data_IF_307652864235
#
_entry.id   IF_307652864235
#
_cell.length_a   1.000
_cell.length_b   1.000
_cell.length_c   1.000
_cell.angle_alpha   90.00
_cell.angle_beta   90.00
_cell.angle_gamma   90.00
#
_symmetry.space_group_name_H-M   'P 1'
#
loop_
_entity.id
_entity.type
_entity.pdbx_description
1 polymer ?
#
# COMPACT_ATOMS: atom_id res chain seq x y z
N UNK A 1 -21.11 -43.04 -33.94
CA UNK A 1 -20.37 -42.63 -32.73
C UNK A 1 -19.64 -43.32 -31.72
N UNK A 2 -18.49 -43.65 -31.84
CA UNK A 2 -17.55 -44.27 -30.84
C UNK A 2 -16.43 -43.51 -30.65
N UNK A 3 -16.51 -43.00 -29.46
CA UNK A 3 -15.44 -42.18 -28.65
C UNK A 3 -13.58 -42.58 -29.36
N UNK A 4 -13.49 -41.56 -30.19
CA UNK A 4 -11.42 -41.94 -30.28
C UNK A 4 -10.81 -40.89 -29.08
N UNK A 5 -11.75 -40.72 -28.10
CA UNK A 5 -10.88 -40.31 -26.91
C UNK A 5 -10.19 -41.74 -26.25
N UNK A 6 -8.51 -41.70 -26.07
CA UNK A 6 -7.59 -42.45 -25.93
C UNK A 6 -8.08 -42.44 -24.57
N UNK A 7 -8.83 -43.67 -24.58
CA UNK A 7 -9.11 -45.02 -23.10
C UNK A 7 -7.99 -44.71 -22.58
N UNK A 8 -8.09 -44.15 -21.62
CA UNK A 8 -7.41 -43.71 -20.85
C UNK A 8 -6.75 -44.87 -19.53
N UNK A 9 -5.68 -45.64 -19.73
CA UNK A 9 -5.20 -47.01 -19.27
C UNK A 9 -5.94 -47.01 -17.71
N UNK A 10 -6.22 -48.14 -17.51
CA UNK A 10 -6.60 -48.57 -15.82
C UNK A 10 -5.34 -47.81 -15.22
N UNK A 11 -4.44 -48.24 -15.17
CA UNK A 11 -3.04 -47.87 -14.46
C UNK A 11 -2.99 -46.69 -14.67
N UNK A 12 -3.13 -45.66 -15.12
CA UNK A 12 -2.93 -44.04 -15.54
C UNK A 12 -4.13 -43.70 -14.31
N UNK A 13 -5.40 -43.96 -14.45
CA UNK A 13 -6.04 -43.28 -13.58
C UNK A 13 -5.93 -43.96 -12.10
N UNK A 14 -5.81 -44.92 -11.85
CA UNK A 14 -5.13 -45.58 -10.49
C UNK A 14 -3.58 -44.83 -10.00
N UNK A 15 -3.06 -44.49 -10.91
CA UNK A 15 -1.62 -43.36 -10.27
C UNK A 15 -2.13 -42.19 -10.10
N UNK A 16 -3.17 -41.59 -10.82
CA UNK A 16 -4.07 -40.56 -10.52
C UNK A 16 -4.33 -40.83 -9.12
N UNK A 17 -5.37 -41.75 -8.86
CA UNK A 17 -6.06 -41.42 -7.75
C UNK A 17 -5.31 -42.00 -6.88
N UNK A 18 -4.12 -42.37 -6.50
CA UNK A 18 -3.28 -42.77 -5.48
C UNK A 18 -2.09 -41.34 -5.55
N UNK A 19 -1.84 -40.53 -6.52
CA UNK A 19 -1.73 -39.45 -6.49
C UNK A 19 -2.30 -37.86 -5.13
N UNK A 20 -3.44 -37.87 -5.44
CA UNK A 20 -4.45 -37.24 -4.69
C UNK A 20 -4.15 -38.19 -3.59
N UNK A 21 -4.35 -39.25 -2.76
CA UNK A 21 -4.66 -39.64 -1.49
C UNK A 21 -3.22 -39.76 -1.07
N UNK A 22 -2.01 -40.10 -1.71
CA UNK A 22 -0.53 -40.08 -0.98
C UNK A 22 0.44 -39.09 -1.65
N UNK A 23 0.65 -38.31 -1.47
CA UNK A 23 0.84 -36.80 -1.90
C UNK A 23 2.70 -37.10 -2.74
N UNK A 24 3.18 -38.34 -1.74
CA UNK A 24 4.36 -38.82 -2.03
C UNK A 24 4.36 -39.31 -3.85
N UNK A 25 3.46 -39.98 -3.94
CA UNK A 25 3.20 -40.77 -5.25
C UNK A 25 3.09 -39.46 -6.26
N UNK A 26 2.61 -38.26 -6.30
CA UNK A 26 2.39 -37.34 -6.99
C UNK A 26 3.62 -36.86 -6.86
N UNK A 27 4.52 -36.84 -6.23
CA UNK A 27 6.18 -36.04 -6.02
C UNK A 27 6.79 -37.46 -6.72
N UNK A 28 6.47 -38.33 -6.83
CA UNK A 28 7.51 -39.32 -7.86
C UNK A 28 7.11 -39.45 -8.91
N UNK A 29 5.70 -39.55 -9.15
CA UNK A 29 5.29 -39.27 -10.66
C UNK A 29 5.95 -38.36 -11.69
N UNK A 30 5.47 -36.93 -11.02
CA UNK A 30 6.72 -35.85 -11.46
C UNK A 30 8.10 -35.94 -11.78
N UNK A 31 8.72 -36.57 -10.63
CA UNK A 31 10.01 -36.66 -11.11
C UNK A 31 10.55 -37.65 -11.95
N UNK A 32 9.67 -38.87 -12.04
CA UNK A 32 9.91 -39.67 -13.56
C UNK A 32 9.43 -39.21 -14.53
N UNK A 33 8.71 -38.17 -14.50
CA UNK A 33 8.60 -37.34 -15.89
C UNK A 33 7.83 -37.92 -17.33
N UNK A 34 6.41 -38.78 -16.77
CA UNK A 34 5.77 -39.81 -18.09
C UNK A 34 5.21 -38.91 -18.84
N UNK A 35 5.78 -39.47 -20.20
CA UNK A 35 4.89 -39.06 -21.20
C UNK A 35 3.28 -38.63 -21.72
N UNK A 36 2.96 -39.16 -20.25
CA UNK A 36 1.07 -38.86 -20.39
C UNK A 36 0.96 -37.45 -19.95
N UNK A 37 0.33 -36.69 -20.47
CA UNK A 37 0.33 -35.52 -19.92
C UNK A 37 -0.96 -35.32 -19.17
N UNK A 38 -1.85 -36.10 -18.98
CA UNK A 38 -2.96 -36.56 -17.64
C UNK A 38 -2.15 -36.71 -16.91
N UNK A 39 -1.67 -37.68 -16.12
CA UNK A 39 -0.71 -38.27 -15.27
C UNK A 39 -0.10 -37.35 -14.52
N UNK A 40 0.46 -36.21 -15.59
CA UNK A 40 1.77 -34.78 -15.32
C UNK A 40 1.24 -33.96 -14.47
N UNK A 41 -0.26 -33.58 -15.42
CA UNK A 41 -1.08 -32.56 -15.09
C UNK A 41 -1.55 -32.75 -13.45
N UNK A 42 -2.48 -34.05 -13.57
CA UNK A 42 -2.99 -34.52 -12.08
C UNK A 42 -2.04 -34.79 -10.81
N UNK A 43 -1.17 -35.26 -11.52
CA UNK A 43 0.69 -35.18 -10.07
C UNK A 43 0.96 -34.02 -9.60
N UNK A 44 0.49 -33.03 -10.87
CA UNK A 44 0.78 -31.58 -10.02
C UNK A 44 0.04 -30.46 -9.83
N UNK A 45 -1.13 -31.55 -9.86
CA UNK A 45 -2.30 -30.69 -8.63
C UNK A 45 -2.31 -30.93 -7.52
N UNK A 46 -1.92 -32.55 -7.26
CA UNK A 46 -2.52 -33.67 -6.13
C UNK A 46 -1.16 -32.54 -5.56
N UNK A 47 0.00 -33.00 -5.86
CA UNK A 47 1.36 -31.83 -5.11
C UNK A 47 1.11 -30.49 -4.97
N UNK A 48 0.24 -29.34 -5.03
CA UNK A 48 -0.04 -28.26 -4.82
C UNK A 48 -0.56 -28.54 -3.55
N UNK A 49 -1.94 -29.21 -3.78
CA UNK A 49 -3.03 -29.56 -2.49
C UNK A 49 -1.97 -30.04 -1.27
N UNK A 50 -1.32 -30.64 -1.81
CA UNK A 50 -0.46 -31.67 -0.50
C UNK A 50 0.43 -30.86 0.37
N UNK A 51 1.15 -29.87 -0.96
CA UNK A 51 2.00 -28.24 0.10
C UNK A 51 1.22 -27.87 0.84
N UNK A 52 0.13 -27.35 0.30
CA UNK A 52 -0.70 -26.20 0.62
C UNK A 52 -1.11 -27.33 2.04
N UNK A 53 -1.66 -28.72 1.97
CA UNK A 53 -1.47 -29.31 3.32
C UNK A 53 -0.44 -29.47 4.54
N UNK A 54 0.56 -29.73 4.09
CA UNK A 54 1.93 -29.44 4.87
C UNK A 54 2.05 -28.64 5.37
N UNK A 55 2.10 -27.68 4.76
CA UNK A 55 2.55 -26.39 5.08
C UNK A 55 1.51 -25.43 6.76
N UNK A 56 -0.03 -26.19 6.46
CA UNK A 56 -1.11 -26.21 7.50
C UNK A 56 -0.59 -26.94 8.76
N UNK A 57 -0.48 -28.21 8.36
CA UNK A 57 0.27 -29.19 8.99
C UNK A 57 1.57 -28.60 10.42
N UNK A 58 2.58 -27.70 9.57
CA UNK A 58 3.25 -27.52 10.15
C UNK A 58 3.18 -26.81 11.17
N UNK A 59 2.19 -25.46 10.49
CA UNK A 59 1.63 -24.27 10.97
C UNK A 59 1.07 -24.71 12.81
N UNK A 60 -0.17 -25.68 12.14
CA UNK A 60 -0.64 -26.43 14.05
C UNK A 60 0.25 -26.87 14.58
N UNK A 61 0.89 -27.66 13.67
CA UNK A 61 2.16 -28.40 15.05
C UNK A 61 3.11 -27.13 15.52
N UNK A 62 3.62 -26.04 15.02
CA UNK A 62 4.49 -25.30 15.81
C UNK A 62 3.25 -24.70 17.07
N UNK A 63 2.27 -24.10 16.35
CA UNK A 63 1.60 -23.35 17.40
C UNK A 63 0.83 -24.16 18.56
N UNK A 64 1.05 -25.67 18.48
CA UNK A 64 0.66 -26.81 19.42
C UNK A 64 2.25 -26.52 20.18
N UNK A 65 3.14 -26.95 19.59
CA UNK A 65 4.36 -26.72 20.59
C UNK A 65 4.41 -25.69 21.19
N UNK A 66 4.81 -24.44 20.48
CA UNK A 66 4.30 -23.16 21.62
C UNK A 66 3.50 -23.15 22.60
N UNK A 67 2.17 -23.81 23.04
CA UNK A 67 1.34 -24.02 23.55
C UNK A 67 1.71 -24.63 24.19
N UNK A 68 2.46 -26.10 24.20
CA UNK A 68 2.41 -26.71 24.82
C UNK A 68 4.32 -26.90 26.05
N UNK A 69 4.58 -25.94 26.03
CA UNK A 69 5.57 -25.63 26.51
C UNK A 69 5.65 -25.98 28.14
N UNK A 70 4.54 -25.59 28.55
CA UNK A 70 3.93 -25.28 30.22
C UNK A 70 3.65 -27.22 30.79
N UNK A 71 3.55 -27.96 30.12
CA UNK A 71 2.99 -29.55 29.93
C UNK A 71 3.58 -30.63 29.73
N UNK A 72 5.01 -31.17 30.00
CA UNK A 72 5.93 -32.02 29.16
C UNK A 72 5.40 -33.18 28.90
N UNK A 73 4.75 -33.53 30.10
CA UNK A 73 4.40 -35.44 30.19
C UNK A 73 3.31 -36.04 29.22
N UNK A 74 2.28 -34.93 28.85
CA UNK A 74 1.13 -35.62 27.90
C UNK A 74 1.52 -35.59 26.45
N UNK A 75 2.76 -35.01 26.12
CA UNK A 75 2.99 -34.73 24.42
C UNK A 75 2.77 -35.83 23.57
N UNK A 76 3.38 -37.03 23.91
CA UNK A 76 3.84 -37.86 22.57
C UNK A 76 2.69 -38.73 22.41
N UNK A 77 2.21 -39.10 23.09
CA UNK A 77 0.73 -40.34 22.70
C UNK A 77 -0.23 -39.48 22.05
N UNK A 78 -0.54 -38.15 22.39
CA UNK A 78 -1.66 -36.77 22.07
C UNK A 78 -0.73 -36.12 20.47
N UNK A 79 0.37 -36.40 20.51
CA UNK A 79 1.33 -36.00 19.00
C UNK A 79 1.13 -37.07 18.07
N UNK A 80 0.51 -38.24 18.42
CA UNK A 80 0.83 -39.47 17.92
C UNK A 80 -0.59 -39.63 17.14
N UNK A 81 -1.72 -39.37 18.37
CA UNK A 81 -3.03 -39.21 17.72
C UNK A 81 -3.44 -37.99 16.94
N UNK A 82 -2.86 -36.98 17.10
CA UNK A 82 -2.89 -35.86 16.08
C UNK A 82 -2.68 -36.11 14.63
N UNK A 83 -1.31 -36.35 14.82
CA UNK A 83 -0.26 -36.54 13.93
C UNK A 83 -1.37 -37.33 13.15
N UNK A 84 -1.70 -38.95 13.59
CA UNK A 84 -2.85 -40.02 13.10
C UNK A 84 -4.07 -39.73 12.57
N UNK A 85 -4.73 -38.57 13.10
CA UNK A 85 -5.90 -38.24 12.48
C UNK A 85 -5.69 -37.82 11.61
N UNK A 86 -5.11 -36.51 11.70
CA UNK A 86 -4.15 -35.37 10.30
C UNK A 86 -3.98 -35.66 9.36
N UNK A 87 -3.06 -37.06 9.35
CA UNK A 87 -3.30 -38.21 8.04
C UNK A 87 -4.31 -38.70 7.54
N UNK A 88 -5.06 -39.50 8.39
CA UNK A 88 -6.17 -40.12 7.75
C UNK A 88 -7.37 -39.48 7.36
N UNK A 89 -7.41 -38.39 8.23
CA UNK A 89 -9.18 -37.72 8.31
C UNK A 89 -8.72 -35.60 7.86
N UNK A 90 -7.55 -35.95 7.86
CA UNK A 90 -7.30 -34.18 7.42
C UNK A 90 -7.65 -33.31 8.56
N UNK A 91 -7.95 -33.87 9.99
CA UNK A 91 -8.13 -33.14 10.58
C UNK A 91 -7.30 -33.31 12.22
N UNK A 92 -7.00 -32.77 13.18
CA UNK A 92 -6.45 -32.89 14.40
C UNK A 92 -7.58 -33.05 14.82
N UNK A 93 -7.61 -33.97 16.23
CA UNK A 93 -8.41 -34.39 17.20
C UNK A 93 -8.56 -33.60 17.97
N UNK A 94 -10.22 -33.07 18.17
CA UNK A 94 -10.89 -31.92 18.43
C UNK A 94 -10.76 -31.84 20.49
N UNK A 95 -10.19 -32.84 20.78
CA UNK A 95 -9.61 -32.89 22.28
C UNK A 95 -9.80 -31.93 22.92
N UNK A 96 -8.42 -30.96 23.42
CA UNK A 96 -8.69 -29.92 24.17
C UNK A 96 -8.46 -28.38 23.70
N UNK A 97 -8.63 -28.65 22.20
CA UNK A 97 -8.79 -27.64 21.35
C UNK A 97 -10.24 -26.24 21.23
N UNK A 98 -9.70 -25.71 22.20
CA UNK A 98 -11.12 -24.45 21.73
C UNK A 98 -11.87 -24.73 20.22
N UNK A 99 -12.83 -24.67 20.52
CA UNK A 99 -14.09 -25.07 19.52
C UNK A 99 -13.89 -24.26 18.14
N UNK A 100 -13.57 -22.79 18.62
CA UNK A 100 -12.99 -21.79 17.87
C UNK A 100 -11.64 -21.45 17.09
N UNK A 101 -10.65 -22.24 17.46
CA UNK A 101 -9.65 -22.92 17.30
C UNK A 101 -9.80 -23.54 16.00
N UNK A 102 -10.36 -24.71 16.34
CA UNK A 102 -10.74 -25.76 15.86
C UNK A 102 -11.76 -25.67 14.62
N UNK A 103 -12.18 -24.54 14.74
CA UNK A 103 -13.04 -24.12 13.03
C UNK A 103 -12.25 -23.31 12.26
N UNK A 104 -11.45 -22.77 12.99
CA UNK A 104 -10.38 -22.00 12.26
C UNK A 104 -9.52 -22.75 11.70
N UNK A 105 -8.93 -23.86 12.74
CA UNK A 105 -7.43 -24.43 11.58
C UNK A 105 -8.08 -26.14 11.15
N UNK A 106 -9.58 -26.19 10.77
CA UNK A 106 -10.21 -27.27 10.38
C UNK A 106 -10.69 -26.82 8.50
N UNK A 107 -10.76 -25.51 8.27
CA UNK A 107 -10.63 -24.67 6.75
C UNK A 107 -9.57 -25.12 6.16
N UNK A 108 -8.18 -24.79 6.56
CA UNK A 108 -7.39 -24.55 5.95
C UNK A 108 -6.58 -26.30 5.97
N UNK A 109 -7.02 -27.27 7.03
CA UNK A 109 -6.79 -28.81 6.92
C UNK A 109 -7.35 -29.40 6.40
N UNK A 110 -8.85 -29.40 6.52
CA UNK A 110 -9.90 -30.28 5.45
C UNK A 110 -10.16 -29.45 4.45
N UNK A 111 -10.25 -28.53 4.01
CA UNK A 111 -10.55 -28.18 2.63
C UNK A 111 -9.22 -28.66 2.13
N UNK A 112 -8.20 -29.13 1.65
CA UNK A 112 -7.03 -29.51 1.16
C UNK A 112 -7.91 -30.75 1.00
N UNK A 113 -7.87 -31.50 2.08
CA UNK A 113 -8.08 -33.17 2.17
C UNK A 113 -9.63 -33.61 1.36
N UNK A 114 -10.64 -32.53 1.52
CA UNK A 114 -11.70 -32.76 0.26
C UNK A 114 -11.44 -32.80 -0.88
N UNK A 115 -10.41 -31.82 -0.85
CA UNK A 115 -10.18 -31.43 -2.48
C UNK A 115 -8.85 -32.69 -3.08
N UNK A 116 -8.28 -33.00 -2.16
CA UNK A 116 -7.84 -34.39 -2.80
C UNK A 116 -8.86 -35.53 -3.10
N UNK A 117 -9.72 -35.83 -2.32
CA UNK A 117 -10.98 -37.00 -2.34
C UNK A 117 -11.57 -36.19 -3.72
N UNK A 118 -12.35 -35.01 -4.06
CA UNK A 118 -12.65 -34.68 -5.36
C UNK A 118 -11.85 -34.87 -6.43
N UNK A 119 -10.43 -34.48 -6.18
CA UNK A 119 -9.69 -34.99 -7.60
C UNK A 119 -9.26 -36.43 -7.49
N UNK A 120 -9.37 -37.71 -6.27
CA UNK A 120 -9.28 -38.56 -6.57
C UNK A 120 -10.43 -39.34 -7.33
N UNK A 121 -11.55 -38.75 -6.92
CA UNK A 121 -12.76 -39.35 -7.82
C UNK A 121 -12.68 -38.96 -9.45
N UNK A 122 -12.61 -37.72 -9.44
CA UNK A 122 -12.45 -37.20 -11.27
C UNK A 122 -11.46 -37.93 -11.99
N UNK A 123 -10.46 -38.17 -11.30
CA UNK A 123 -8.79 -38.85 -11.62
C UNK A 123 -9.20 -40.18 -12.36
N UNK A 124 -10.06 -41.28 -11.23
CA UNK A 124 -10.68 -42.23 -11.26
C UNK A 124 -11.82 -42.63 -12.60
N UNK A 125 -12.17 -41.56 -12.71
CA UNK A 125 -12.94 -41.08 -13.49
C UNK A 125 -12.80 -41.01 -14.89
N UNK A 126 -11.42 -40.58 -15.12
CA UNK A 126 -10.81 -40.01 -15.89
C UNK A 126 -11.40 -38.21 -16.55
N UNK A 127 -11.78 -37.84 -15.65
CA UNK A 127 -12.27 -36.52 -15.65
C UNK A 127 -10.92 -35.67 -15.05
N UNK A 128 -10.51 -34.35 -15.94
CA UNK A 128 -9.54 -33.12 -15.19
C UNK A 128 -10.55 -32.46 -14.79
N UNK A 129 -10.13 -31.64 -13.34
CA UNK A 129 -10.47 -30.18 -12.92
C UNK A 129 -9.46 -29.45 -13.51
N UNK A 130 -9.98 -28.54 -14.28
CA UNK A 130 -9.04 -27.27 -14.58
C UNK A 130 -9.17 -26.38 -13.32
N UNK A 131 -8.21 -26.41 -12.56
CA UNK A 131 -7.87 -25.47 -11.24
C UNK A 131 -7.69 -24.26 -11.56
N UNK A 132 -6.91 -24.13 -12.59
CA UNK A 132 -6.19 -22.70 -12.95
C UNK A 132 -7.37 -22.06 -13.86
N UNK A 133 -8.04 -22.78 -14.58
CA UNK A 133 -9.71 -21.77 -15.19
C UNK A 133 -10.35 -21.69 -14.02
N UNK A 134 -11.03 -22.32 -13.08
CA UNK A 134 -11.37 -21.97 -12.13
C UNK A 134 -11.17 -20.85 -11.09
N UNK A 135 -9.89 -20.04 -11.04
CA UNK A 135 -9.13 -19.25 -9.85
C UNK A 135 -8.40 -18.05 -10.95
N UNK A 136 -7.94 -18.72 -12.47
CA UNK A 136 -8.31 -17.51 -13.34
C UNK A 136 -9.43 -16.77 -13.08
N UNK A 137 -9.17 -15.39 -13.09
CA UNK A 137 -10.54 -14.51 -13.33
C UNK A 137 -11.13 -14.28 -14.86
N UNK A 138 -9.92 -14.88 -15.82
CA UNK A 138 -10.73 -15.09 -17.13
C UNK A 138 -11.48 -16.34 -17.12
N UNK A 139 -12.68 -15.84 -16.72
CA UNK A 139 -13.94 -16.76 -16.73
C UNK A 139 -14.33 -17.09 -18.03
N UNK A 140 -14.20 -18.13 -19.47
CA UNK A 140 -14.07 -18.33 -20.52
C UNK A 140 -15.86 -17.70 -20.31
N UNK A 141 -16.02 -16.61 -21.24
CA UNK A 141 -17.79 -16.00 -21.31
C UNK A 141 -18.10 -16.93 -22.69
N UNK A 142 -17.11 -17.82 -23.45
CA UNK A 142 -17.60 -18.91 -24.95
C UNK A 142 -16.70 -20.08 -24.32
N UNK A 143 -17.86 -20.65 -24.36
CA UNK A 143 -17.15 -22.39 -24.86
C UNK A 143 -17.27 -22.34 -25.95
N UNK A 144 -15.78 -22.28 -25.90
CA UNK A 144 -14.74 -22.38 -27.27
C UNK A 144 -15.62 -23.14 -28.09
N UNK A 145 -16.47 -22.57 -28.79
CA UNK A 145 -16.76 -23.57 -30.35
C UNK A 145 -15.47 -24.03 -30.59
N UNK A 146 -15.56 -25.75 -30.70
CA UNK A 146 -14.53 -26.54 -31.11
C UNK A 146 -14.98 -26.38 -32.59
N UNK A 147 -14.41 -25.73 -33.31
CA UNK A 147 -13.72 -25.78 -34.47
C UNK A 147 -13.62 -26.99 -35.00
N UNK A 148 -14.48 -27.65 -35.89
CA UNK A 148 -14.63 -29.12 -35.34
C UNK A 148 -13.04 -29.73 -36.69
N UNK A 149 -12.04 -30.65 -36.07
CA UNK A 149 -10.94 -31.08 -36.79
C UNK A 149 -10.75 -31.22 -38.19
N UNK A 150 -9.97 -29.92 -38.68
CA UNK A 150 -10.19 -30.54 -40.27
C UNK A 150 -10.02 -32.02 -41.01
N UNK A 151 -11.17 -31.89 -42.02
CA UNK A 151 -11.27 -33.34 -41.84
C UNK A 151 -12.03 -33.94 -41.57
N UNK A 152 -13.38 -33.71 -40.56
CA UNK A 152 -14.24 -34.47 -40.10
C UNK A 152 -15.49 -33.81 -40.34
N UNK A 153 -16.56 -34.94 -40.27
CA UNK A 153 -17.66 -34.77 -41.33
C UNK A 153 -18.57 -33.30 -40.43
N UNK A 154 -18.20 -33.06 -38.98
CA UNK A 154 -18.65 -31.45 -38.82
C UNK A 154 -17.82 -31.01 -39.03
N UNK A 155 -16.91 -30.77 -39.60
CA UNK A 155 -16.16 -29.42 -40.25
C UNK A 155 -16.52 -29.28 -42.28
N UNK A 156 -17.05 -30.24 -42.07
CA UNK A 156 -17.90 -30.00 -43.74
C UNK A 156 -19.26 -29.99 -43.68
N UNK A 157 -19.85 -30.42 -42.42
CA UNK A 157 -21.35 -30.15 -41.93
C UNK A 157 -21.54 -28.69 -41.86
N UNK A 158 -20.06 -27.54 -40.50
CA UNK A 158 -19.92 -26.35 -40.61
C UNK A 158 -19.36 -25.91 -41.27
N UNK A 159 -18.84 -25.82 -42.77
CA UNK A 159 -18.80 -25.60 -43.59
C UNK A 159 -19.99 -25.62 -44.84
N UNK A 160 -20.73 -26.29 -45.30
CA UNK A 160 -21.73 -27.01 -45.86
C UNK A 160 -22.85 -26.11 -45.50
N UNK A 161 -23.00 -25.65 -43.87
CA UNK A 161 -24.28 -24.97 -43.73
C UNK A 161 -24.36 -23.05 -43.75
N UNK A 162 -22.30 -23.04 -44.23
CA UNK A 162 -22.17 -21.09 -44.65
C UNK A 162 -22.13 -21.25 -45.91
N UNK A 163 -21.96 -22.30 -46.77
CA UNK A 163 -21.56 -22.26 -48.44
C UNK A 163 -22.91 -21.83 -48.76
N UNK A 164 -24.39 -22.89 -48.20
CA UNK A 164 -25.41 -22.74 -48.70
C UNK A 164 -25.99 -21.35 -49.14
N UNK A 165 -25.49 -20.41 -48.15
CA UNK A 165 -25.69 -18.98 -48.50
C UNK A 165 -24.75 -18.11 -48.76
N UNK A 166 -23.98 -18.46 -49.38
CA UNK A 166 -23.12 -17.88 -50.55
C UNK A 166 -22.73 -18.73 -52.22
N UNK A 167 -23.33 -19.99 -51.89
CA UNK A 167 -23.31 -21.00 -53.01
C UNK A 167 -24.52 -20.15 -54.48
N UNK A 168 -25.50 -19.78 -53.52
CA UNK A 168 -26.33 -19.63 -54.94
C UNK A 168 -25.88 -17.97 -56.31
N UNK A 169 -24.83 -17.61 -55.35
CA UNK A 169 -24.11 -16.29 -56.35
C UNK A 169 -22.58 -16.63 -56.69
N UNK A 170 -21.76 -17.99 -56.21
CA UNK A 170 -20.81 -18.03 -56.93
C UNK A 170 -21.13 -19.30 -58.16
N UNK A 171 -22.29 -19.80 -58.55
CA UNK A 171 -21.96 -20.11 -59.64
C UNK A 171 -22.37 -19.44 -60.72
N UNK A 172 -22.47 -18.58 -60.50
CA UNK A 172 -22.90 -17.19 -62.14
C UNK A 172 -21.63 -16.59 -61.97
N UNK A 173 -20.45 -17.18 -61.36
CA UNK A 173 -19.33 -15.72 -62.16
C UNK A 173 -17.53 -16.59 -61.86
N UNK A 174 -17.57 -18.05 -62.39
CA UNK A 174 -16.30 -18.74 -62.28
C UNK A 174 -15.52 -18.62 -61.86
N UNK A 175 -15.44 -17.93 -60.03
CA UNK A 175 -14.28 -17.99 -59.61
C UNK A 175 -14.08 -19.65 -58.99
N UNK A 176 -12.62 -19.73 -59.17
CA UNK A 176 -12.14 -20.93 -58.92
C UNK A 176 -12.48 -21.22 -56.93
N UNK A 177 -12.61 -22.58 -56.92
CA UNK A 177 -12.85 -23.26 -55.64
C UNK A 177 -11.66 -22.48 -54.65
N UNK A 178 -10.69 -22.42 -55.20
CA UNK A 178 -8.98 -22.19 -54.64
C UNK A 178 -9.40 -20.23 -54.54
N UNK A 179 -9.85 -19.71 -55.01
CA UNK A 179 -10.13 -18.31 -54.80
C UNK A 179 -11.26 -17.66 -53.10
N UNK A 180 -12.39 -18.96 -53.35
CA UNK A 180 -13.11 -18.65 -52.19
C UNK A 180 -12.36 -19.59 -50.92
N UNK A 181 -11.33 -20.75 -50.95
CA UNK A 181 -10.68 -20.84 -49.65
C UNK A 181 -9.74 -20.01 -49.09
N UNK A 182 -8.78 -19.39 -50.26
CA UNK A 182 -8.41 -18.44 -49.97
C UNK A 182 -8.92 -16.94 -49.14
N UNK A 183 -10.02 -16.61 -49.75
CA UNK A 183 -11.39 -15.60 -49.06
C UNK A 183 -11.23 -15.89 -47.37
N UNK A 184 -11.99 -17.39 -47.26
CA UNK A 184 -12.03 -17.62 -46.03
C UNK A 184 -10.34 -17.76 -44.96
N UNK A 185 -9.39 -17.95 -45.80
CA UNK A 185 -7.85 -17.79 -44.78
C UNK A 185 -7.79 -16.35 -44.54
N UNK A 186 -8.17 -15.58 -45.22
CA UNK A 186 -8.09 -14.14 -45.32
C UNK A 186 -9.15 -13.56 -43.86
N UNK A 187 -9.94 -14.51 -44.15
CA UNK A 187 -11.33 -13.42 -42.92
C UNK A 187 -10.78 -13.96 -41.61
N UNK A 188 -10.29 -15.40 -41.44
CA UNK A 188 -10.33 -15.58 -40.26
C UNK A 188 -8.68 -14.97 -39.73
N UNK A 189 -7.90 -14.47 -40.98
CA UNK A 189 -6.85 -14.20 -40.28
C UNK A 189 -7.06 -12.56 -39.62
N UNK A 190 -7.37 -12.57 -40.17
CA UNK A 190 -8.20 -10.72 -40.36
C UNK A 190 -8.84 -10.73 -38.91
N UNK A 191 -9.92 -11.61 -38.50
CA UNK A 191 -10.67 -11.58 -37.10
C UNK A 191 -10.21 -12.48 -36.34
N UNK A 192 -8.78 -12.62 -36.57
CA UNK A 192 -7.48 -12.92 -35.71
C UNK A 192 -6.29 -11.78 -34.96
N UNK A 193 -6.38 -10.79 -35.97
CA UNK A 193 -5.80 -9.72 -35.85
C UNK A 193 -6.44 -8.88 -35.28
N UNK A 194 -7.62 -8.57 -35.03
CA UNK A 194 -8.68 -7.79 -34.95
C UNK A 194 -8.68 -8.07 -33.34
N UNK A 195 -8.85 -9.95 -33.06
CA UNK A 195 -8.95 -9.58 -31.26
C UNK A 195 -7.52 -10.00 -30.55
N UNK A 196 -6.49 -9.79 -31.33
CA UNK A 196 -4.92 -9.71 -31.11
C UNK A 196 -4.80 -8.23 -30.50
N UNK A 197 -5.33 -7.07 -31.78
CA UNK A 197 -5.53 -5.95 -31.24
C UNK A 197 -6.25 -5.45 -30.23
N UNK A 198 -7.63 -5.90 -30.06
CA UNK A 198 -8.78 -5.86 -28.85
C UNK A 198 -8.21 -5.97 -27.63
N UNK A 199 -7.83 -7.43 -27.50
CA UNK A 199 -7.40 -7.64 -26.70
C UNK A 199 -5.60 -7.37 -25.94
N UNK A 200 -4.99 -6.75 -26.80
CA UNK A 200 -3.80 -6.07 -26.92
C UNK A 200 -3.92 -4.20 -25.85
N UNK A 201 -5.17 -3.46 -26.86
CA UNK A 201 -5.72 -1.99 -26.09
C UNK A 201 -6.47 -2.34 -25.00
N UNK A 202 -6.79 -4.04 -24.28
CA UNK A 202 -7.47 -4.15 -23.15
C UNK A 202 -6.22 -4.17 -22.26
N UNK A 203 -5.17 -5.13 -22.66
CA UNK A 203 -4.18 -5.26 -21.45
C UNK A 203 -3.32 -3.98 -21.55
N UNK A 204 -3.48 -3.24 -22.08
CA UNK A 204 -2.61 -1.70 -22.26
C UNK A 204 -3.59 -0.92 -21.42
N UNK A 205 -4.84 -0.88 -21.26
CA UNK A 205 -5.03 0.13 -20.46
C UNK A 205 -5.48 -0.52 -19.19
N UNK A 206 -5.34 -1.93 -19.06
CA UNK A 206 -5.28 -2.52 -17.61
C UNK A 206 -4.34 -2.17 -16.66
N UNK A 207 -2.88 -2.11 -17.82
CA UNK A 207 -1.96 -1.90 -17.12
C UNK A 207 -1.33 -0.55 -16.54
N UNK A 208 -2.55 0.58 -17.42
CA UNK A 208 -2.44 2.01 -17.38
C UNK A 208 -3.10 2.21 -15.31
N UNK A 209 -4.25 1.31 -15.89
CA UNK A 209 -5.13 1.63 -14.87
C UNK A 209 -4.31 1.24 -13.11
N UNK A 210 -3.69 -0.36 -13.53
CA UNK A 210 -3.01 -0.82 -12.46
C UNK A 210 -1.61 0.37 -11.86
N UNK A 211 -0.99 0.99 -12.73
CA UNK A 211 -0.29 1.98 -12.85
C UNK A 211 -0.87 3.38 -11.66
N UNK A 212 -2.02 3.65 -12.07
CA UNK A 212 -2.57 4.83 -11.58
C UNK A 212 -3.04 4.40 -10.23
N UNK A 213 -3.53 3.22 -9.72
CA UNK A 213 -3.77 2.61 -8.67
C UNK A 213 -2.59 2.34 -7.68
N UNK A 214 -1.51 1.94 -8.30
CA UNK A 214 -0.26 1.77 -7.81
C UNK A 214 0.70 3.79 -6.92
N UNK A 215 0.39 4.46 -8.16
CA UNK A 215 0.67 5.86 -7.78
C UNK A 215 -0.30 6.60 -6.88
N UNK A 216 -1.81 6.38 -6.65
CA UNK A 216 -3.25 6.57 -5.21
C UNK A 216 -2.46 6.09 -4.51
N UNK A 217 -2.27 5.11 -4.49
CA UNK A 217 -1.79 4.40 -2.52
C UNK A 217 -0.83 4.90 -2.28
N UNK A 218 0.46 5.10 -3.46
CA UNK A 218 1.52 5.93 -2.42
C UNK A 218 1.55 7.36 -2.66
N UNK A 219 0.42 7.63 -2.94
CA UNK A 219 0.28 9.43 -2.29
C UNK A 219 -0.83 9.27 -1.35
N UNK A 220 -1.94 8.38 -1.20
CA UNK A 220 -2.15 8.25 0.22
C UNK A 220 -1.41 7.75 1.83
N UNK A 221 -0.03 7.08 1.43
CA UNK A 221 0.20 6.72 2.34
C UNK A 221 1.66 7.95 2.25
N UNK A 222 2.09 8.58 2.00
CA UNK A 222 2.84 10.13 1.48
C UNK A 222 1.67 10.73 2.16
N UNK A 223 0.25 10.87 2.18
CA UNK A 223 -0.24 11.98 3.28
C UNK A 223 -0.37 11.07 4.67
N UNK A 224 -0.44 10.25 4.69
CA UNK A 224 -0.57 9.40 6.02
C UNK A 224 0.47 9.51 7.30
N UNK A 225 1.51 9.84 6.25
CA UNK A 225 3.38 9.98 7.06
C UNK A 225 3.10 11.42 7.21
N UNK A 226 2.49 12.02 6.09
CA UNK A 226 3.06 13.55 6.96
C UNK A 226 1.70 13.96 7.66
N UNK A 227 0.70 13.42 8.04
CA UNK A 227 0.03 13.57 9.49
C UNK A 227 0.50 13.43 10.47
N UNK A 228 1.47 12.02 10.54
CA UNK A 228 1.47 11.37 11.53
C UNK A 228 3.07 12.29 11.84
N UNK A 229 3.67 13.05 11.13
CA UNK A 229 4.58 14.01 11.42
C UNK A 229 3.84 14.95 11.48
N UNK A 230 2.99 15.55 11.51
CA UNK A 230 2.11 16.60 12.01
C UNK A 230 1.59 16.86 13.51
N UNK A 231 0.93 15.52 13.49
CA UNK A 231 0.84 15.24 15.23
C UNK A 231 2.11 15.06 16.40
N UNK A 232 3.58 14.55 15.61
CA UNK A 232 4.52 14.80 16.18
C UNK A 232 5.17 16.45 17.10
N UNK A 233 4.90 17.15 15.99
CA UNK A 233 5.30 18.04 15.70
C UNK A 233 4.36 18.82 16.85
N UNK A 234 3.04 18.83 16.67
CA UNK A 234 2.22 19.44 17.54
C UNK A 234 2.17 18.64 18.89
N UNK A 235 2.70 17.44 19.44
CA UNK A 235 3.27 17.39 21.05
C UNK A 235 4.54 17.06 21.12
N UNK A 236 4.98 17.92 20.25
CA UNK A 236 6.93 18.35 21.01
C UNK A 236 6.44 19.80 21.08
N UNK A 237 5.24 20.78 20.60
CA UNK A 237 5.03 21.92 20.61
C UNK A 237 5.89 22.89 19.84
N UNK A 238 6.11 22.05 18.46
CA UNK A 238 7.10 22.69 17.60
C UNK A 238 5.85 23.42 16.74
N UNK A 239 5.02 22.88 16.19
CA UNK A 239 4.05 23.83 15.61
C UNK A 239 2.73 23.86 16.53
N UNK A 240 1.60 25.38 16.62
CA UNK A 240 0.69 25.56 16.90
C UNK A 240 -0.56 24.84 16.85
N UNK A 241 -1.57 24.62 17.42
CA UNK A 241 -2.93 23.74 17.26
C UNK A 241 -3.47 24.73 16.07
N UNK A 242 -3.44 26.02 15.62
CA UNK A 242 -4.31 26.81 14.62
C UNK A 242 -3.85 26.06 13.54
N UNK A 243 -2.11 26.13 13.04
CA UNK A 243 -1.45 25.75 12.10
C UNK A 243 -1.58 24.11 12.39
N UNK A 244 -1.87 23.27 12.92
CA UNK A 244 -2.01 22.03 12.95
C UNK A 244 -3.23 21.46 12.40
N UNK A 245 -4.19 22.38 12.71
CA UNK A 245 -6.05 22.29 12.37
C UNK A 245 -6.20 22.91 10.74
N UNK A 246 -5.31 23.71 10.84
CA UNK A 246 -5.46 24.42 9.00
C UNK A 246 -4.85 23.10 8.24
N UNK A 247 -3.19 22.45 8.52
CA UNK A 247 -2.81 21.66 7.84
C UNK A 247 -3.40 20.55 7.64
N UNK A 248 -4.08 19.45 9.12
CA UNK A 248 -4.73 18.45 8.83
C UNK A 248 -5.57 18.50 8.10
N UNK A 249 -6.91 20.02 8.37
CA UNK A 249 -8.20 19.85 7.02
C UNK A 249 -7.76 19.97 5.87
N UNK A 250 -6.69 20.54 5.32
CA UNK A 250 -6.24 20.27 3.83
C UNK A 250 -5.75 19.06 3.45
N UNK A 251 -5.42 18.24 4.24
CA UNK A 251 -4.45 16.97 3.69
C UNK A 251 -5.86 16.39 3.98
N UNK A 252 -6.41 15.98 5.37
CA UNK A 252 -7.88 15.23 5.50
C UNK A 252 -8.66 15.42 3.44
N UNK A 253 -8.88 16.29 3.28
CA UNK A 253 -9.58 16.98 1.71
C UNK A 253 -9.04 16.80 0.78
N UNK A 254 -7.69 16.21 0.79
CA UNK A 254 -6.68 15.75 0.02
C UNK A 254 -6.80 14.68 -0.16
N UNK A 255 -6.79 14.14 0.65
CA UNK A 255 -7.05 12.32 1.43
C UNK A 255 -8.09 11.79 0.59
N UNK A 256 -9.83 12.40 0.85
CA UNK A 256 -10.51 12.11 0.04
C UNK A 256 -11.14 12.23 -0.63
N UNK A 257 -10.22 13.12 -1.25
CA UNK A 257 -9.99 13.42 -3.03
C UNK A 257 -9.21 12.43 -3.59
N UNK A 258 -8.04 11.92 -3.43
CA UNK A 258 -7.33 10.47 -3.82
C UNK A 258 -8.09 9.75 -3.46
N UNK A 259 -8.88 9.31 -2.67
CA UNK A 259 -9.74 8.05 -2.27
C UNK A 259 -11.16 7.93 -3.14
N UNK A 260 -11.34 8.81 -3.93
CA UNK A 260 -12.58 9.47 -4.64
C UNK A 260 -12.52 8.66 -5.65
N UNK A 261 -10.98 9.25 -6.36
CA UNK A 261 -10.45 9.17 -7.59
C UNK A 261 -10.22 7.53 -7.19
N UNK A 262 -9.32 6.73 -6.64
CA UNK A 262 -9.33 5.53 -6.45
C UNK A 262 -10.20 4.73 -6.47
N UNK A 263 -11.47 5.03 -5.97
CA UNK A 263 -12.18 4.33 -6.25
C UNK A 263 -13.14 4.20 -7.35
N UNK A 264 -13.33 5.28 -8.06
CA UNK A 264 -13.82 5.81 -9.87
C UNK A 264 -12.92 4.34 -10.72
N UNK A 265 -11.57 4.79 -9.96
CA UNK A 265 -10.73 3.83 -11.15
C UNK A 265 -10.99 2.07 -10.51
N UNK A 266 -11.11 1.67 -9.84
CA UNK A 266 -11.90 0.50 -8.90
C UNK A 266 -12.91 0.00 -9.86
N UNK A 267 -13.86 0.91 -9.65
CA UNK A 267 -14.99 0.70 -10.44
C UNK A 267 -15.30 0.11 -11.69
N UNK A 268 -14.37 -0.06 -12.30
CA UNK A 268 -14.59 0.04 -13.94
C UNK A 268 -15.10 0.77 -15.03
N UNK A 269 -15.82 2.05 -14.30
CA UNK A 269 -16.68 2.42 -14.82
C UNK A 269 -16.42 3.28 -16.23
N UNK A 270 -17.46 2.54 -17.61
CA UNK A 270 -17.12 2.35 -19.16
C UNK A 270 -16.56 4.14 -19.08
N UNK A 271 -15.58 4.32 -19.81
CA UNK A 271 -15.14 5.59 -19.93
C UNK A 271 -13.72 5.88 -19.15
N UNK A 272 -13.50 4.59 -18.58
CA UNK A 272 -12.12 5.20 -17.59
C UNK A 272 -11.15 5.67 -18.73
N UNK A 273 -10.69 5.23 -19.98
CA UNK A 273 -10.03 5.66 -20.71
C UNK A 273 -10.07 7.11 -21.16
N UNK A 274 -10.81 7.68 -20.82
CA UNK A 274 -10.68 9.03 -20.95
C UNK A 274 -11.29 9.77 -19.61
N UNK A 275 -11.16 9.00 -18.74
CA UNK A 275 -11.60 9.38 -16.98
C UNK A 275 -10.71 9.15 -16.29
N UNK A 276 -9.22 8.64 -16.71
CA UNK A 276 -8.57 9.00 -15.34
C UNK A 276 -8.08 9.78 -15.68
N UNK A 277 -9.13 10.96 -14.53
CA UNK A 277 -9.77 12.50 -14.33
C UNK A 277 -7.77 12.82 -13.58
N UNK A 278 -7.41 14.36 -13.76
CA UNK A 278 -7.10 15.01 -13.18
C UNK A 278 -7.04 14.97 -11.45
N UNK A 279 -5.78 14.06 -11.84
CA UNK A 279 -5.46 13.88 -9.61
C UNK A 279 -5.52 15.16 -9.40
N UNK A 280 -6.07 14.89 -8.06
CA UNK A 280 -5.83 15.71 -7.20
C UNK A 280 -4.45 16.51 -7.10
N UNK A 281 -4.63 18.15 -7.20
CA UNK A 281 -3.39 18.99 -6.55
C UNK A 281 -2.60 19.03 -5.56
N UNK A 282 -1.33 18.77 -4.89
CA UNK A 282 -1.04 18.41 -3.82
C UNK A 282 -1.11 19.66 -2.83
N UNK A 283 -1.66 19.55 -1.97
CA UNK A 283 -2.10 21.06 -1.26
C UNK A 283 -0.58 21.49 -1.08
N UNK A 284 -0.18 23.13 -0.20
CA UNK A 284 0.82 23.28 0.40
C UNK A 284 1.08 22.60 1.25
N UNK A 285 0.45 21.94 2.72
CA UNK A 285 0.91 21.01 3.67
C UNK A 285 1.04 19.78 3.29
N UNK A 286 1.15 19.66 2.55
CA UNK A 286 2.35 18.52 1.59
C UNK A 286 3.92 18.60 1.60
N UNK A 287 4.02 19.78 1.62
CA UNK A 287 5.28 20.74 1.48
C UNK A 287 5.78 21.10 3.00
N UNK A 288 7.14 21.57 3.03
CA UNK A 288 7.16 22.51 4.15
C UNK A 288 6.66 23.46 4.24
N UNK A 289 6.30 24.10 5.43
CA UNK A 289 5.46 25.30 5.77
C UNK A 289 6.24 26.41 5.29
N UNK A 290 5.96 27.53 4.66
CA UNK A 290 6.97 28.87 4.52
C UNK A 290 7.27 29.32 5.84
N UNK A 291 8.36 29.48 5.01
CA UNK A 291 9.13 30.68 6.74
C UNK A 291 8.27 31.84 6.75
N UNK A 292 8.00 31.99 7.61
CA UNK A 292 7.52 33.52 7.81
C UNK A 292 8.44 34.17 8.11
N UNK A 293 7.90 35.52 7.95
CA UNK A 293 9.09 36.81 7.65
C UNK A 293 9.38 37.21 9.69
N UNK A 294 10.34 37.29 9.79
CA UNK A 294 10.67 38.31 10.45
C UNK A 294 10.95 39.30 10.86
N UNK A 295 10.19 40.13 12.08
CA UNK A 295 9.87 41.60 11.98
C UNK A 295 11.35 42.37 12.69
N UNK A 296 11.39 41.33 14.07
CA UNK A 296 12.65 41.86 14.74
C UNK A 296 12.87 40.73 15.67
N UNK A 297 14.09 40.95 16.10
CA UNK A 297 14.91 39.91 17.09
C UNK A 297 15.52 40.86 18.63
N UNK A 298 15.20 40.54 19.78
CA UNK A 298 15.70 40.86 20.91
C UNK A 298 16.30 40.27 21.80
N UNK A 299 17.64 40.06 22.08
CA UNK A 299 18.37 39.29 23.01
C UNK A 299 18.30 40.12 24.43
N UNK A 300 17.86 39.64 25.82
CA UNK A 300 17.82 40.21 26.67
C UNK A 300 18.91 39.87 27.91
N UNK A 301 19.08 40.03 28.75
CA UNK A 301 19.74 39.47 29.61
C UNK A 301 18.21 38.64 30.79
N UNK A 302 19.37 38.03 32.07
CA UNK A 302 18.55 37.70 33.04
C UNK A 302 17.61 38.61 33.88
N UNK A 303 18.06 39.91 33.59
CA UNK A 303 17.11 41.11 33.95
C UNK A 303 16.11 41.77 33.76
N UNK A 304 16.38 41.39 32.14
CA UNK A 304 15.12 42.08 30.95
C UNK A 304 15.53 43.24 30.29
N UNK A 305 17.32 43.37 30.58
CA UNK A 305 17.49 44.50 29.53
C UNK A 305 17.83 43.96 28.17
N UNK A 306 17.37 44.87 27.61
CA UNK A 306 18.15 44.20 26.10
C UNK A 306 19.38 44.56 25.77
N UNK A 307 19.86 43.42 25.62
CA UNK A 307 21.41 43.07 25.20
C UNK A 307 21.64 44.24 23.91
N UNK A 308 20.87 43.13 22.83
CA UNK A 308 21.22 43.40 21.36
C UNK A 308 19.79 43.13 20.92
N UNK A 309 19.44 44.28 19.59
CA UNK A 309 18.05 44.60 18.68
C UNK A 309 18.12 44.65 17.65
N UNK A 310 17.90 43.73 16.87
CA UNK A 310 17.49 43.75 15.21
C UNK A 310 15.91 44.03 14.82
N UNK A 311 15.70 45.02 14.08
CA UNK A 311 14.70 45.16 12.96
C UNK A 311 13.74 46.44 14.00
N UNK A 312 12.90 46.10 13.56
CA UNK A 312 11.60 47.01 14.31
C UNK A 312 10.25 46.85 14.93
N UNK A 313 10.77 46.63 16.65
CA UNK A 313 9.37 46.02 17.23
C UNK A 313 7.98 46.84 16.88
N UNK A 314 6.80 46.55 16.97
CA UNK A 314 5.62 47.84 16.35
C UNK A 314 5.30 48.59 18.30
N UNK A 315 6.20 47.43 18.91
CA UNK A 315 5.83 47.99 20.63
C UNK A 315 7.22 48.51 21.19
N UNK A 316 6.69 49.74 22.20
CA UNK A 316 8.47 49.95 22.81
C UNK A 316 9.51 49.10 23.20
N UNK A 317 10.53 49.01 23.39
CA UNK A 317 11.22 47.69 23.57
C UNK A 317 11.12 47.67 25.49
N UNK A 318 10.79 48.64 25.89
CA UNK A 318 10.89 48.71 27.26
C UNK A 318 9.63 47.93 27.85
N UNK A 319 8.51 48.26 27.13
CA UNK A 319 7.00 47.09 26.81
C UNK A 319 7.28 45.44 26.97
N UNK A 320 8.01 45.66 26.04
CA UNK A 320 8.49 43.60 26.04
C UNK A 320 9.34 43.17 27.19
N UNK A 321 10.29 43.64 27.72
CA UNK A 321 11.48 43.60 28.44
C UNK A 321 10.15 43.01 29.51
N UNK A 322 8.63 44.03 29.85
CA UNK A 322 7.57 43.85 30.86
C UNK A 322 7.34 42.67 30.39
N UNK A 323 6.81 42.34 29.52
CA UNK A 323 5.98 41.02 29.06
C UNK A 323 6.54 40.10 29.18
N UNK A 324 7.94 40.10 28.62
CA UNK A 324 8.75 39.01 28.80
C UNK A 324 9.07 38.63 30.10
N UNK A 325 8.95 39.32 31.28
CA UNK A 325 9.45 38.56 32.81
C UNK A 325 8.23 38.07 32.97
N UNK A 326 6.78 38.67 32.71
CA UNK A 326 5.53 37.74 33.04
C UNK A 326 4.80 36.73 32.47
N UNK A 327 5.60 36.57 31.24
CA UNK A 327 5.53 35.12 30.09
C UNK A 327 6.18 33.99 30.71
N UNK A 328 7.63 34.47 31.25
CA UNK A 328 8.90 33.36 32.10
C UNK A 328 8.08 32.63 33.16
N UNK A 329 7.48 33.78 34.15
CA UNK A 329 6.79 33.06 34.98
C UNK A 329 5.23 32.89 34.67
N UNK A 330 4.60 32.96 34.36
CA UNK A 330 3.31 32.13 33.63
C UNK A 330 3.38 30.98 33.17
N UNK A 331 4.36 31.04 32.28
CA UNK A 331 4.86 29.94 31.55
C UNK A 331 5.69 28.56 32.39
N UNK A 332 6.07 28.88 33.59
CA UNK A 332 6.83 28.04 34.01
C UNK A 332 5.74 27.24 35.67
N UNK A 333 4.70 28.70 35.13
CA UNK A 333 3.76 27.83 36.53
C UNK A 333 2.02 27.43 35.76
N UNK A 334 1.81 27.45 34.66
CA UNK A 334 1.10 26.77 33.74
C UNK A 334 1.12 25.36 32.79
N UNK A 335 2.17 25.79 32.40
CA UNK A 335 2.49 24.66 30.86
C UNK A 335 3.55 23.54 32.16
N UNK A 336 4.43 23.82 33.09
CA UNK A 336 5.82 22.58 33.18
C UNK A 336 6.20 22.19 32.03
N UNK A 337 5.83 23.38 31.39
CA UNK A 337 7.15 22.80 30.16
C UNK A 337 7.81 24.37 29.58
N UNK A 338 8.80 24.44 29.03
CA UNK A 338 8.68 26.18 28.11
C UNK A 338 7.84 26.54 26.96
N UNK A 339 6.54 26.69 27.02
CA UNK A 339 5.55 27.44 26.08
C UNK A 339 6.83 28.58 25.13
N UNK A 340 6.52 28.24 24.25
CA UNK A 340 7.69 29.12 23.23
C UNK A 340 7.23 30.15 22.36
N UNK A 341 5.87 30.39 22.69
CA UNK A 341 5.02 30.53 21.79
C UNK A 341 4.00 31.70 22.09
N UNK A 342 3.48 33.02 21.76
CA UNK A 342 2.62 33.59 21.92
C UNK A 342 2.15 34.53 20.80
N UNK A 343 1.06 34.41 20.33
CA UNK A 343 0.03 35.20 19.39
C UNK A 343 -0.56 36.97 20.25
N UNK A 344 0.30 37.94 19.12
CA UNK A 344 -0.19 39.09 19.27
C UNK A 344 -1.46 39.18 18.60
N UNK A 345 -2.43 40.42 19.37
CA UNK A 345 -3.46 41.15 18.81
C UNK A 345 -3.97 40.96 16.95
N UNK A 346 -2.26 41.52 16.86
CA UNK A 346 -2.57 41.62 15.20
C UNK A 346 -2.14 40.77 14.30
N UNK A 347 -2.11 39.75 15.04
CA UNK A 347 -1.74 38.50 14.22
C UNK A 347 -0.22 37.88 14.23
N UNK A 348 0.66 38.69 14.47
CA UNK A 348 1.92 38.72 14.71
C UNK A 348 2.46 37.61 15.98
N UNK A 349 3.53 36.91 15.69
CA UNK A 349 3.34 35.50 16.51
C UNK A 349 5.15 36.06 17.11
N UNK A 350 5.19 36.11 18.67
CA UNK A 350 6.47 36.66 19.51
C UNK A 350 6.88 34.73 19.50
N UNK A 351 8.14 34.56 19.19
CA UNK A 351 8.84 33.13 19.61
C UNK A 351 9.71 33.76 21.00
N UNK A 352 9.96 32.76 21.45
CA UNK A 352 10.93 32.66 22.40
C UNK A 352 11.94 31.73 23.01
N UNK A 353 13.12 31.86 23.08
CA UNK A 353 14.23 31.01 23.24
C UNK A 353 14.82 31.01 24.63
N UNK A 354 15.02 30.59 25.62
CA UNK A 354 15.29 30.46 26.81
C UNK A 354 17.06 29.79 26.78
N UNK A 355 18.20 30.47 27.19
CA UNK A 355 19.42 29.98 27.06
C UNK A 355 19.58 30.16 28.57
N UNK A 356 21.02 30.15 29.21
CA UNK A 356 21.64 29.76 30.44
C UNK A 356 21.30 31.30 30.94
N UNK A 357 22.28 32.84 30.59
CA UNK A 357 22.53 33.48 31.26
C UNK A 357 21.50 34.43 29.75
N UNK A 358 20.77 34.63 29.05
CA UNK A 358 19.97 35.14 28.30
C UNK A 358 19.08 34.95 27.34
N UNK A 359 18.56 35.21 27.13
CA UNK A 359 16.90 35.24 26.17
C UNK A 359 16.56 35.45 24.87
N UNK A 360 16.13 35.11 24.25
CA UNK A 360 16.08 35.95 22.39
C UNK A 360 14.54 35.64 22.50
N UNK A 361 13.89 36.65 21.89
CA UNK A 361 12.68 37.00 21.30
C UNK A 361 12.55 37.60 19.85
N UNK A 362 12.16 36.49 18.87
CA UNK A 362 11.87 37.15 17.53
C UNK A 362 10.36 37.26 17.30
N UNK A 363 10.12 38.90 16.84
CA UNK A 363 8.68 38.54 16.69
C UNK A 363 8.36 38.51 15.06
N UNK A 364 7.75 37.36 14.49
CA UNK A 364 7.15 36.81 12.81
C UNK A 364 6.20 37.71 12.23
N UNK A 365 5.60 37.70 11.19
CA UNK A 365 4.48 37.68 10.70
C UNK A 365 3.36 36.94 10.64
N UNK A 366 3.76 35.76 10.89
CA UNK A 366 2.65 34.59 10.68
C UNK A 366 3.86 33.51 11.73
N UNK A 367 3.01 32.17 11.88
CA UNK A 367 3.72 31.18 12.80
C UNK A 367 5.18 30.69 11.96
N UNK A 368 6.34 30.40 13.06
CA UNK A 368 7.53 30.82 12.66
C UNK A 368 7.59 29.10 11.89
N UNK A 369 8.13 28.44 11.30
CA UNK A 369 8.72 26.98 10.74
C UNK A 369 9.34 26.60 11.81
N UNK A 370 9.53 25.55 11.51
CA UNK A 370 10.21 24.32 12.78
C UNK A 370 11.95 24.36 12.68
N UNK A 371 12.09 24.35 11.82
CA UNK A 371 13.79 25.31 11.39
C UNK A 371 14.39 26.74 11.61
N UNK A 372 13.22 27.76 11.56
CA UNK A 372 12.99 28.97 11.66
C UNK A 372 13.34 29.10 13.81
N UNK A 373 12.34 27.88 14.28
CA UNK A 373 12.50 28.00 15.52
C UNK A 373 14.12 27.68 16.00
N UNK A 374 14.21 26.53 15.17
CA UNK A 374 15.48 25.59 15.55
C UNK A 374 17.18 26.71 15.53
N UNK A 375 16.98 27.92 14.20
CA UNK A 375 17.58 28.78 14.09
C UNK A 375 17.83 29.78 14.79
N UNK A 376 16.69 29.85 15.90
CA UNK A 376 17.00 30.49 16.94
C UNK A 376 17.90 30.00 18.04
N UNK A 377 17.24 28.98 18.53
CA UNK A 377 18.03 28.41 19.54
C UNK A 377 20.00 28.01 19.45
N UNK A 378 19.52 27.94 18.19
CA UNK A 378 21.36 27.41 17.51
C UNK A 378 21.97 29.27 17.79
N UNK A 379 20.93 30.10 17.62
CA UNK A 379 21.62 31.44 17.54
C UNK A 379 21.80 31.96 18.70
N UNK A 380 20.46 31.89 19.92
CA UNK A 380 21.27 32.00 21.28
C UNK A 380 22.14 31.20 21.76
N UNK A 381 22.39 29.78 21.62
CA UNK A 381 23.52 28.99 22.13
C UNK A 381 25.03 29.82 21.56
N UNK A 382 24.90 29.94 20.55
CA UNK A 382 26.29 30.68 19.82
C UNK A 382 25.92 32.24 20.39
N UNK A 383 25.44 32.83 20.71
CA UNK A 383 25.22 34.08 21.18
C UNK A 383 26.18 34.09 22.68
N UNK A 384 25.29 33.25 23.45
CA UNK A 384 25.69 33.03 25.05
C UNK A 384 27.50 32.04 25.14
N UNK A 385 27.96 31.42 24.17
CA UNK A 385 29.02 30.84 23.95
C UNK A 385 30.12 32.12 23.75
N UNK A 386 30.14 32.63 22.31
CA UNK A 386 30.76 34.04 21.97
C UNK A 386 30.95 34.90 23.74
N UNK A 387 30.01 34.85 24.76
CA UNK A 387 29.90 36.14 25.46
C UNK A 387 30.19 35.81 26.86
N UNK A 388 29.84 33.88 27.18
CA UNK A 388 29.86 33.37 28.10
C UNK A 388 30.35 34.32 29.39
N UNK A 389 32.13 35.44 29.25
CA UNK A 389 32.42 35.46 30.17
C UNK A 389 31.98 37.07 30.49
N UNK A 390 31.17 37.86 29.98
CA UNK A 390 30.49 39.18 29.79
C UNK A 390 29.21 38.56 30.51
N UNK A 391 28.30 37.95 30.04
CA UNK A 391 27.07 37.11 30.56
C UNK A 391 26.78 36.71 32.03
N UNK A 392 27.97 36.05 32.26
CA UNK A 392 27.95 35.45 33.80
C UNK A 392 28.31 36.30 35.14
N UNK A 393 28.48 37.59 34.10
CA UNK A 393 29.02 39.06 35.38
C UNK A 393 27.74 39.24 35.67
N UNK A 394 27.32 39.55 37.17
CA UNK A 394 26.15 40.85 37.32
C UNK A 394 27.09 41.96 38.13
N UNK A 395 26.85 43.35 37.79
CA UNK A 395 25.92 43.67 36.57
C UNK A 395 27.56 43.47 35.29
N UNK A 396 26.65 43.35 33.96
CA UNK A 396 27.65 42.90 32.94
C UNK A 396 27.71 44.28 31.97
N UNK A 397 29.29 44.13 30.86
CA UNK A 397 29.07 45.76 31.00
C UNK A 397 28.93 45.00 28.99
N UNK A 398 27.64 45.96 28.83
CA UNK A 398 27.10 46.19 27.38
C UNK A 398 27.79 46.41 26.06
N UNK A 399 28.75 47.28 26.41
CA UNK A 399 30.12 47.59 25.64
C UNK A 399 30.94 46.62 25.00
N UNK A 400 31.05 45.86 25.82
CA UNK A 400 31.70 44.28 25.64
C UNK A 400 31.59 42.90 24.82
N UNK A 401 30.15 43.28 24.39
CA UNK A 401 29.25 42.31 23.93
C UNK A 401 30.02 41.94 22.37
N UNK A 402 29.73 40.89 22.09
CA UNK A 402 30.13 40.54 20.87
C UNK A 402 28.87 39.88 20.13
N UNK A 403 28.38 40.61 18.88
CA UNK A 403 27.40 40.51 18.25
C UNK A 403 28.34 38.89 17.03
N UNK A 404 26.76 38.14 16.81
CA UNK A 404 26.84 37.01 15.92
C UNK A 404 26.03 37.16 15.35
N UNK A 405 26.22 36.34 14.01
CA UNK A 405 25.74 36.59 12.66
C UNK A 405 23.90 36.10 13.10
N UNK A 406 23.47 37.29 12.43
CA UNK A 406 21.57 36.64 12.63
C UNK A 406 21.25 35.83 11.60
N UNK A 407 20.47 34.67 12.20
CA UNK A 407 19.92 34.24 11.47
C UNK A 407 18.74 34.34 9.97
N UNK A 408 18.11 35.68 10.48
CA UNK A 408 17.16 35.77 9.77
C UNK A 408 17.32 37.31 8.51
N UNK A 409 16.55 37.00 7.89
CA UNK A 409 16.44 38.79 7.35
C UNK A 409 15.16 39.43 7.99
N UNK A 410 15.61 40.51 8.28
CA UNK A 410 14.34 41.45 8.56
C UNK A 410 14.04 42.42 7.20
N UNK A 411 12.69 42.45 7.47
CA UNK A 411 12.05 43.06 6.26
C UNK A 411 11.45 44.34 7.08
N UNK A 412 11.93 45.31 6.28
CA UNK A 412 11.19 46.63 7.11
C UNK A 412 10.03 47.08 6.62
N UNK A 413 9.18 46.56 7.63
CA UNK A 413 7.76 46.95 7.55
C UNK A 413 7.39 48.65 6.84
N UNK A 414 6.99 48.56 5.55
CA UNK A 414 7.05 49.40 4.99
C UNK A 414 5.49 50.34 5.82
N UNK A 415 5.96 51.50 6.24
CA UNK A 415 4.67 52.36 7.06
C UNK A 415 3.20 52.56 6.15
N UNK A 416 2.68 51.92 5.96
CA UNK A 416 1.84 51.51 4.33
C UNK A 416 0.37 51.51 5.44
N UNK A 417 -0.43 52.15 5.17
CA UNK A 417 -1.78 52.45 5.79
C UNK A 417 -2.77 51.90 6.67
N UNK A 418 -2.59 52.00 8.00
CA UNK A 418 -4.31 51.71 8.85
C UNK A 418 -5.32 52.84 8.51
#
# INVERSE_FOLDING_TARGET
MTDGTNRLSRTSRLLVMLAYLFGAVGLLIVAIGPRNPFLVRHAQQAMIIHLIRLVAVIGVMLTWYVSAENSPGLVLSELTLHIGMLVLIGLPWPGEIPIELFGLLALPLGGPWILSLIGAAAGSAGRSFDFSAAFSSNWPEVLINQTPEIGTPEYDRWIGLRGNRRGADVEANGSSLYDVERGVARDIRDQRLERMWSASRVAQQERGRQDIIKELEYRQDTVLVRLDHLNHLLSTGSISMSRYNRFNQELISYLDGLRSVMARVETRAEGAGQAFGVLPEAPDAMTEAPDAEALALAVIDQSGIPVVTYGHFAVDESLISGMVSVLDGLNQEMFGSRANMTQLADGDVVYYSKGIYSSAFVTFDDEPSPAQVQRLRNYVDQFEAANEAQLSRTPFDPDKIVEVEVPFRFIRRMAGNS
#
